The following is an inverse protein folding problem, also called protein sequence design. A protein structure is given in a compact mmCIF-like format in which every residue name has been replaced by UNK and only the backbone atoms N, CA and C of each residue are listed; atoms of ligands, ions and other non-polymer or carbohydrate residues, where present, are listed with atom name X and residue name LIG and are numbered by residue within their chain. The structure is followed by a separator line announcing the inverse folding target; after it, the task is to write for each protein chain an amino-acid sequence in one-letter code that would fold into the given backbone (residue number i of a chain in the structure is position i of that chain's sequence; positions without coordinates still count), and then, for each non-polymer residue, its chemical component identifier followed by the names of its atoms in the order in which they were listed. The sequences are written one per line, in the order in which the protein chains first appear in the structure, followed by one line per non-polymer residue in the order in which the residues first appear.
data_IF_894649231557
#
_entry.id   IF_894649231557
#
_cell.length_a   1.000
_cell.length_b   1.000
_cell.length_c   1.000
_cell.angle_alpha   90.00
_cell.angle_beta   90.00
_cell.angle_gamma   90.00
#
_symmetry.space_group_name_H-M   'P 1'
#
loop_
_entity.id
_entity.type
_entity.pdbx_description
1 polymer ?
#
# COMPACT_ATOMS: atom_id res chain seq x y z
N UNK A 1 83.56 2.73 -40.02
CA UNK A 1 82.29 1.73 -40.02
C UNK A 1 81.31 1.74 -39.03
N UNK A 2 81.36 3.40 -38.44
CA UNK A 2 81.14 3.81 -37.36
C UNK A 2 79.57 4.41 -37.00
N UNK A 3 79.16 5.30 -38.63
CA UNK A 3 77.85 5.49 -38.01
C UNK A 3 76.54 4.84 -38.21
N UNK A 4 76.80 3.33 -38.58
CA UNK A 4 75.89 2.34 -38.86
C UNK A 4 75.30 1.72 -37.51
N UNK A 5 76.27 1.70 -36.97
CA UNK A 5 76.17 1.22 -35.30
C UNK A 5 76.12 1.98 -34.48
N UNK A 6 76.16 3.85 -34.66
CA UNK A 6 75.83 4.23 -33.73
C UNK A 6 74.04 4.82 -34.07
N UNK A 7 73.77 4.92 -35.32
CA UNK A 7 72.68 5.21 -35.70
C UNK A 7 71.64 4.10 -35.04
N UNK A 8 72.00 2.42 -35.42
CA UNK A 8 70.96 1.69 -35.12
C UNK A 8 71.41 1.42 -33.12
N UNK A 9 72.24 1.56 -32.65
CA UNK A 9 71.93 2.00 -31.44
C UNK A 9 71.03 2.94 -30.63
N UNK A 10 71.04 4.39 -31.36
CA UNK A 10 70.54 5.38 -30.82
C UNK A 10 68.94 5.19 -31.45
N UNK A 11 68.75 4.65 -32.21
CA UNK A 11 66.87 4.61 -33.16
C UNK A 11 66.54 3.15 -32.17
N UNK A 12 67.26 2.47 -31.49
CA UNK A 12 66.68 1.37 -30.78
C UNK A 12 66.66 1.77 -29.07
N UNK A 13 67.23 2.42 -29.03
CA UNK A 13 67.22 3.02 -27.92
C UNK A 13 66.13 4.45 -27.27
N UNK A 14 66.25 5.23 -28.62
CA UNK A 14 64.83 5.96 -28.66
C UNK A 14 64.03 5.35 -28.98
N UNK A 15 63.50 4.73 -29.70
CA UNK A 15 62.16 4.28 -29.84
C UNK A 15 61.86 3.18 -29.07
N UNK A 16 62.53 2.59 -27.91
CA UNK A 16 62.30 1.61 -26.84
C UNK A 16 61.71 2.58 -25.83
N UNK A 17 62.18 3.68 -25.64
CA UNK A 17 62.53 4.40 -24.02
C UNK A 17 61.10 5.50 -24.64
N UNK A 18 60.66 5.66 -25.79
CA UNK A 18 59.55 6.85 -26.20
C UNK A 18 58.44 5.41 -26.56
N UNK A 19 58.16 4.41 -27.19
CA UNK A 19 57.43 3.51 -26.98
C UNK A 19 56.74 2.58 -25.62
N UNK A 20 57.85 2.78 -25.14
CA UNK A 20 57.87 1.96 -23.40
C UNK A 20 57.24 3.12 -22.63
N UNK A 21 57.83 4.19 -22.22
CA UNK A 21 57.46 5.79 -22.23
C UNK A 21 55.61 5.80 -21.95
N UNK A 22 55.37 6.01 -23.30
CA UNK A 22 54.16 6.55 -23.76
C UNK A 22 53.36 5.73 -23.76
N UNK A 23 53.26 4.51 -24.16
CA UNK A 23 52.59 3.58 -24.09
C UNK A 23 51.77 2.91 -22.49
N UNK A 24 53.13 3.02 -21.93
CA UNK A 24 53.17 2.86 -20.23
C UNK A 24 52.22 3.92 -19.84
N UNK A 25 52.87 5.18 -19.87
CA UNK A 25 52.05 6.65 -19.21
C UNK A 25 50.97 6.30 -19.99
N UNK A 26 50.43 6.34 -20.92
CA UNK A 26 48.71 6.75 -22.05
C UNK A 26 48.11 5.64 -21.18
N UNK A 27 48.66 4.10 -21.11
CA UNK A 27 47.63 3.31 -20.98
C UNK A 27 47.42 3.13 -19.43
N UNK A 28 48.17 3.58 -18.78
CA UNK A 28 48.08 3.33 -17.59
C UNK A 28 47.52 4.62 -16.99
N UNK A 29 47.69 6.26 -17.46
CA UNK A 29 46.54 7.19 -17.27
C UNK A 29 45.56 6.78 -17.79
N UNK A 30 45.03 6.28 -18.70
CA UNK A 30 43.98 6.21 -19.61
C UNK A 30 43.05 5.10 -18.75
N UNK A 31 43.45 4.00 -18.27
CA UNK A 31 42.88 2.74 -18.04
C UNK A 31 42.45 3.35 -16.67
N UNK A 32 43.85 3.76 -15.68
CA UNK A 32 43.32 4.31 -13.99
C UNK A 32 42.24 5.33 -14.04
N UNK A 33 42.52 5.98 -15.05
CA UNK A 33 41.20 7.14 -15.29
C UNK A 33 40.02 6.96 -15.72
N UNK A 34 39.70 6.46 -16.36
CA UNK A 34 38.75 5.86 -17.00
C UNK A 34 37.81 4.93 -16.01
N UNK A 35 38.43 3.86 -15.64
CA UNK A 35 37.84 2.43 -15.18
C UNK A 35 37.68 3.38 -13.29
N UNK A 36 38.46 4.14 -12.66
CA UNK A 36 38.14 4.49 -11.94
C UNK A 36 37.14 5.84 -11.84
N UNK A 37 36.94 7.07 -12.70
CA UNK A 37 35.56 7.56 -12.90
C UNK A 37 34.31 7.10 -13.10
N UNK A 38 34.41 6.24 -14.32
CA UNK A 38 32.89 5.42 -14.71
C UNK A 38 32.78 4.22 -14.27
N UNK A 39 33.88 3.53 -12.75
CA UNK A 39 33.25 2.63 -12.35
C UNK A 39 32.92 3.31 -10.74
N UNK A 40 33.52 4.33 -10.62
CA UNK A 40 32.99 4.86 -9.33
C UNK A 40 31.70 5.61 -9.37
N UNK A 41 31.25 6.46 -10.76
CA UNK A 41 30.20 7.74 -10.45
C UNK A 41 29.19 7.21 -11.30
N UNK A 42 28.89 5.68 -11.84
CA UNK A 42 28.21 4.69 -12.22
C UNK A 42 28.11 4.11 -11.04
N UNK A 43 28.64 3.37 -10.30
CA UNK A 43 28.46 2.69 -9.27
C UNK A 43 27.69 3.58 -7.88
N UNK A 44 28.27 4.73 -8.10
CA UNK A 44 27.77 5.67 -6.82
C UNK A 44 26.25 6.06 -7.10
N UNK A 45 26.10 6.83 -8.62
CA UNK A 45 25.37 7.23 -9.30
C UNK A 45 23.98 6.36 -9.83
N UNK A 46 23.76 5.16 -9.95
CA UNK A 46 22.74 4.01 -9.52
C UNK A 46 23.01 3.73 -8.83
N UNK A 47 23.51 3.21 -7.62
CA UNK A 47 23.32 2.63 -6.50
C UNK A 47 22.97 3.38 -5.91
N UNK A 48 23.23 4.92 -5.43
CA UNK A 48 22.67 6.02 -4.41
C UNK A 48 21.05 6.58 -5.08
N UNK A 49 21.21 6.71 -6.55
CA UNK A 49 19.96 7.19 -7.32
C UNK A 49 18.86 5.43 -6.95
N UNK A 50 18.91 4.58 -7.66
CA UNK A 50 18.64 3.26 -7.32
C UNK A 50 17.76 3.08 -5.92
N UNK A 51 18.47 3.08 -5.35
CA UNK A 51 18.45 2.47 -4.01
C UNK A 51 17.51 3.49 -2.95
N UNK A 52 17.86 4.58 -3.31
CA UNK A 52 17.06 5.50 -2.67
C UNK A 52 15.36 5.91 -3.26
N UNK A 53 15.51 6.04 -4.43
CA UNK A 53 14.16 6.14 -5.50
C UNK A 53 13.32 5.08 -5.58
N UNK A 54 13.73 3.56 -5.66
CA UNK A 54 13.42 2.64 -5.12
C UNK A 54 12.40 1.99 -3.98
N UNK A 55 13.64 2.24 -2.75
CA UNK A 55 13.08 2.24 -1.58
C UNK A 55 12.19 3.18 -0.37
N UNK A 56 12.46 4.48 -1.61
CA UNK A 56 11.14 5.48 -1.14
C UNK A 56 9.99 5.55 -1.43
N UNK A 57 10.33 5.37 -2.87
CA UNK A 57 8.75 5.25 -4.03
C UNK A 57 7.99 3.62 -3.13
N UNK A 58 8.14 2.90 -3.33
CA UNK A 58 7.80 1.67 -2.96
C UNK A 58 7.46 1.68 -1.38
N UNK A 59 8.29 1.82 -0.34
CA UNK A 59 8.41 2.15 1.23
C UNK A 59 6.83 3.03 1.68
N UNK A 60 7.00 4.07 0.70
CA UNK A 60 5.75 5.21 0.65
C UNK A 60 4.54 4.82 -0.04
N UNK A 61 4.60 4.44 -1.26
CA UNK A 61 3.50 3.94 -1.92
C UNK A 61 2.80 2.78 -1.36
N UNK A 62 3.51 1.41 -1.55
CA UNK A 62 3.24 0.58 -0.29
C UNK A 62 2.50 0.83 0.75
N UNK A 63 3.34 1.67 1.77
CA UNK A 63 2.90 1.84 2.93
C UNK A 63 1.40 2.63 3.41
N UNK A 64 1.52 3.45 2.64
CA UNK A 64 0.27 4.76 2.59
C UNK A 64 -0.87 3.69 1.55
N UNK A 65 -0.40 2.97 0.59
CA UNK A 65 -1.97 2.86 -0.52
C UNK A 65 -2.30 1.47 0.80
N UNK A 66 -1.52 0.29 1.15
CA UNK A 66 -2.23 -0.60 1.87
C UNK A 66 -2.78 0.12 3.32
N UNK A 67 -2.09 1.04 3.83
CA UNK A 67 -2.42 1.49 5.54
C UNK A 67 -3.80 2.37 4.91
N UNK A 68 -4.28 2.78 3.91
CA UNK A 68 -5.00 3.44 3.47
C UNK A 68 -6.28 2.75 3.13
N UNK A 69 -6.06 1.95 1.61
CA UNK A 69 -7.12 0.96 1.85
C UNK A 69 -7.62 -0.07 2.39
N UNK A 70 -6.48 -0.94 3.32
CA UNK A 70 -6.98 -1.82 4.27
C UNK A 70 -8.47 -1.09 5.45
N UNK A 71 -6.77 -0.07 6.05
CA UNK A 71 -7.78 0.30 7.07
C UNK A 71 -9.26 1.31 6.92
N UNK A 72 -9.07 1.94 5.72
CA UNK A 72 -10.40 2.35 5.00
C UNK A 72 -11.62 1.52 4.92
N UNK A 73 -10.72 0.57 3.89
CA UNK A 73 -12.20 -0.74 3.70
C UNK A 73 -12.51 -1.31 4.66
N UNK A 74 -11.60 -1.66 5.79
CA UNK A 74 -12.23 -2.78 6.81
C UNK A 74 -12.69 -1.91 8.12
N UNK A 75 -12.21 -1.05 8.23
CA UNK A 75 -13.19 0.31 9.06
C UNK A 75 -14.23 0.72 8.46
N UNK A 76 -14.73 1.12 7.08
CA UNK A 76 -16.30 1.36 6.57
C UNK A 76 -16.76 0.12 6.13
N UNK A 77 -16.52 -1.04 5.65
CA UNK A 77 -17.43 -2.29 5.74
C UNK A 77 -17.62 -2.87 6.71
N UNK A 78 -16.96 -3.09 8.02
CA UNK A 78 -16.87 -3.89 9.29
C UNK A 78 -17.88 -2.53 10.25
N UNK A 79 -17.85 -1.65 10.23
CA UNK A 79 -18.72 -0.81 10.45
C UNK A 79 -19.80 -0.36 10.41
N UNK A 80 -19.84 -0.17 8.89
CA UNK A 80 -21.14 -0.15 8.48
C UNK A 80 -22.31 -1.23 8.36
N UNK A 81 -21.53 -2.47 7.91
CA UNK A 81 -21.94 -3.75 7.65
C UNK A 81 -23.12 -4.18 8.93
N UNK A 82 -22.20 -3.85 10.17
CA UNK A 82 -22.43 -4.63 11.42
C UNK A 82 -23.41 -3.96 12.04
N UNK A 83 -23.18 -2.39 12.08
CA UNK A 83 -24.07 -1.41 12.39
C UNK A 83 -25.39 -1.32 11.73
N UNK A 84 -25.63 -1.57 10.68
CA UNK A 84 -26.91 -1.46 9.93
C UNK A 84 -27.42 -2.86 9.87
N UNK A 85 -26.33 -4.46 10.35
CA UNK A 85 -27.32 -5.60 10.34
C UNK A 85 -28.04 -5.41 11.90
N UNK A 86 -26.89 -4.82 12.65
CA UNK A 86 -27.42 -5.55 14.33
C UNK A 86 -28.50 -4.62 14.76
N UNK A 87 -28.17 -3.14 14.05
CA UNK A 87 -29.13 -2.23 14.36
C UNK A 87 -30.20 -2.06 13.79
N UNK A 88 -30.07 -2.90 12.31
CA UNK A 88 -31.48 -3.42 11.90
C UNK A 88 -32.31 -4.38 12.32
N UNK A 89 -31.48 -5.58 11.84
CA UNK A 89 -31.79 -7.01 12.84
C UNK A 89 -32.82 -6.47 14.46
N UNK A 90 -31.96 -5.78 15.21
CA UNK A 90 -32.72 -5.65 16.61
C UNK A 90 -33.52 -4.76 16.95
N UNK A 91 -33.47 -3.49 15.95
CA UNK A 91 -34.23 -2.54 16.05
C UNK A 91 -35.70 -3.28 15.22
N UNK A 92 -35.76 -4.08 13.56
CA UNK A 92 -37.04 -4.77 13.14
C UNK A 92 -37.28 -5.79 14.18
N UNK A 93 -36.44 -6.44 14.57
CA UNK A 93 -36.97 -7.86 15.12
C UNK A 93 -37.58 -7.43 17.21
N UNK A 94 -36.88 -6.26 17.61
CA UNK A 94 -37.29 -6.34 18.66
C UNK A 94 -38.85 -5.54 18.44
N UNK A 95 -38.66 -4.33 17.60
CA UNK A 95 -39.39 -3.33 17.44
C UNK A 95 -40.97 -3.88 16.88
N UNK A 96 -40.88 -5.14 16.03
CA UNK A 96 -42.10 -6.01 15.78
C UNK A 96 -42.82 -7.16 16.28
N UNK A 97 -41.50 -7.66 17.26
CA UNK A 97 -42.01 -9.04 18.35
C UNK A 97 -43.02 -8.16 19.24
N UNK A 98 -42.46 -6.81 19.68
CA UNK A 98 -43.32 -6.16 21.36
C UNK A 98 -44.58 -5.81 20.68
N UNK A 99 -44.09 -4.95 19.51
CA UNK A 99 -45.39 -4.37 19.04
C UNK A 99 -46.58 -4.93 18.86
N UNK A 100 -46.33 -6.44 17.46
CA UNK A 100 -47.68 -7.77 17.34
C UNK A 100 -47.99 -8.27 18.95
N UNK A 101 -46.53 -8.47 19.63
CA UNK A 101 -47.30 -9.11 20.92
C UNK A 101 -48.29 -7.81 21.78
N UNK A 102 -48.02 -7.05 21.95
CA UNK A 102 -48.40 -5.77 23.26
C UNK A 102 -49.46 -5.69 22.39
N UNK A 103 -49.61 -4.83 20.94
CA UNK A 103 -50.83 -4.81 20.30
C UNK A 103 -51.86 -5.54 20.21
N UNK A 104 -51.52 -7.07 20.21
CA UNK A 104 -52.82 -8.05 19.86
C UNK A 104 -53.32 -8.40 21.37
N UNK A 105 -51.98 -8.48 22.34
CA UNK A 105 -52.70 -9.03 24.07
C UNK A 105 -53.78 -7.71 24.37
N UNK A 106 -53.53 -6.51 24.28
CA UNK A 106 -54.47 -5.12 24.75
C UNK A 106 -55.22 -5.02 23.51
N UNK A 107 -55.59 -5.58 22.53
CA UNK A 107 -56.60 -5.73 21.71
C UNK A 107 -57.26 -6.63 22.17
N UNK A 108 -57.14 -7.86 22.46
CA UNK A 108 -57.92 -9.00 22.18
C UNK A 108 -58.54 -8.96 23.94
N UNK A 109 -57.59 -8.12 24.72
CA UNK A 109 -58.08 -8.02 26.60
C UNK A 109 -59.29 -6.77 26.56
N UNK A 110 -59.25 -5.81 25.75
CA UNK A 110 -60.00 -4.74 25.69
C UNK A 110 -61.08 -5.34 24.96
N UNK A 111 -60.75 -6.08 23.54
CA UNK A 111 -62.28 -6.46 23.11
C UNK A 111 -62.72 -7.15 23.79
N UNK A 112 -62.46 -7.92 24.68
CA UNK A 112 -63.31 -9.10 25.37
C UNK A 112 -63.85 -8.28 26.86
N UNK A 113 -63.39 -7.68 27.74
CA UNK A 113 -63.72 -6.41 28.67
C UNK A 113 -64.87 -5.72 28.17
N UNK A 114 -64.91 -5.06 26.81
CA UNK A 114 -66.05 -4.12 25.99
C UNK A 114 -67.01 -5.06 25.75
N UNK A 115 -66.71 -6.45 25.14
CA UNK A 115 -67.18 -7.65 25.37
C UNK A 115 -68.55 -8.37 26.01
N UNK A 116 -67.60 -7.75 27.14
CA UNK A 116 -68.80 -8.63 28.44
C UNK A 116 -69.47 -7.01 28.77
N UNK A 117 -69.48 -5.92 28.73
CA UNK A 117 -70.01 -5.03 29.32
C UNK A 117 -71.08 -4.39 28.45
N UNK A 118 -70.79 -4.57 27.15
CA UNK A 118 -72.21 -4.51 26.05
C UNK A 118 -73.17 -5.05 26.39
N UNK A 119 -72.97 -6.53 26.60
CA UNK A 119 -73.94 -7.88 26.44
C UNK A 119 -74.69 -8.07 28.10
N UNK A 120 -73.91 -7.67 28.91
CA UNK A 120 -74.59 -7.48 29.93
C UNK A 120 -75.34 -5.68 30.32
N UNK A 121 -74.91 -5.01 29.71
CA UNK A 121 -75.94 -3.46 29.39
C UNK A 121 -76.83 -4.10 28.39
N UNK A 122 -77.04 -4.83 27.64
CA UNK A 122 -78.04 -5.01 26.64
C UNK A 122 -78.98 -6.24 27.41
N UNK A 123 -78.78 -6.81 27.91
CA UNK A 123 -79.50 -7.81 29.04
C UNK A 123 -80.36 -6.84 30.60
N UNK A 124 -79.58 -6.01 30.69
CA UNK A 124 -80.03 -5.24 32.04
C UNK A 124 -81.20 -4.18 31.64
N UNK A 125 -81.44 -3.66 30.01
CA UNK A 125 -82.33 -2.78 29.48
C UNK A 125 -83.12 -3.88 28.56
N UNK A 126 -83.14 -5.31 28.54
CA UNK A 126 -84.67 -6.23 28.14
C UNK A 126 -85.38 -6.53 29.07
N UNK A 127 -85.32 -6.11 30.48
CA UNK A 127 -86.32 -6.50 31.38
C UNK A 127 -86.79 -5.42 32.30
#
# INVERSE_FOLDING_TARGET
MDGWMDGWMDGWMDGWMDGWMDGWMDGWMDGWMDGWMDGWMDGWMDGWMDGWMDGWMDGWMDGWMDGWMDGWMDGWMDGWMDGWMDGWMDGWMDGWMDGWMDGWMDGWMDGWMDGEAYSLGLWRSCW
#
